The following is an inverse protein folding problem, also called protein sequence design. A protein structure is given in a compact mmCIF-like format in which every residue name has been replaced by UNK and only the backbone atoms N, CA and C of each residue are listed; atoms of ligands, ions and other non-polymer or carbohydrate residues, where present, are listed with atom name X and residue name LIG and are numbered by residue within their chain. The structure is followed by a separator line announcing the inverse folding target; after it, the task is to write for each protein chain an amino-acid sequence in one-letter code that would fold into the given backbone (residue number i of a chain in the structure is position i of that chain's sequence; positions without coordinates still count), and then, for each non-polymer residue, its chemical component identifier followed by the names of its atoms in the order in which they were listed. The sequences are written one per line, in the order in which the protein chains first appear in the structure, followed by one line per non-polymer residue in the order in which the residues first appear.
data_IF_385378056316
#
_entry.id   IF_385378056316
#
_cell.length_a   1.000
_cell.length_b   1.000
_cell.length_c   1.000
_cell.angle_alpha   90.00
_cell.angle_beta   90.00
_cell.angle_gamma   90.00
#
_symmetry.space_group_name_H-M   'P 1'
#
loop_
_entity.id
_entity.type
_entity.pdbx_description
1 polymer ?
#
# COMPACT_ATOMS: atom_id res chain seq x y z
N UNK A 1 -1.31 5.79 -22.77
CA UNK A 1 -2.02 4.73 -21.96
C UNK A 1 -1.93 4.98 -20.53
N UNK A 2 -3.21 4.95 -19.31
CA UNK A 2 -2.15 4.89 -18.07
C UNK A 2 -2.34 3.41 -17.74
N UNK A 3 -1.07 3.23 -16.54
CA UNK A 3 -0.72 2.19 -16.55
C UNK A 3 -2.40 1.69 -15.04
N UNK A 4 -2.36 0.82 -15.08
CA UNK A 4 -3.10 0.12 -13.60
C UNK A 4 -2.70 0.55 -12.26
N UNK A 5 -1.52 0.99 -11.90
CA UNK A 5 -1.56 1.75 -11.24
C UNK A 5 -1.27 3.17 -10.93
N UNK A 6 -1.53 3.82 -12.32
CA UNK A 6 -1.95 4.64 -12.62
C UNK A 6 -3.58 5.48 -12.14
N UNK A 7 -4.78 4.54 -12.40
CA UNK A 7 -5.87 4.35 -12.73
C UNK A 7 -6.16 4.37 -11.16
N UNK A 8 -5.55 3.50 -10.36
CA UNK A 8 -6.16 2.78 -8.71
C UNK A 8 -5.63 4.46 -8.20
N UNK A 9 -4.89 5.10 -8.26
CA UNK A 9 -4.31 6.11 -7.59
C UNK A 9 -4.94 7.31 -7.84
N UNK A 10 -5.24 7.67 -9.20
CA UNK A 10 -6.64 8.58 -9.59
C UNK A 10 -7.58 7.76 -8.99
N UNK A 11 -8.40 6.54 -8.51
CA UNK A 11 -9.50 6.74 -8.07
C UNK A 11 -9.04 6.67 -6.61
N UNK A 12 -8.39 6.36 -5.88
CA UNK A 12 -7.89 6.70 -4.71
C UNK A 12 -7.76 8.12 -4.52
N UNK A 13 -7.40 9.28 -5.12
CA UNK A 13 -7.43 10.57 -4.86
C UNK A 13 -8.92 11.23 -5.03
N UNK A 14 -9.45 10.41 -5.93
CA UNK A 14 -11.17 10.79 -5.82
C UNK A 14 -11.79 10.41 -4.48
N UNK A 15 -11.63 9.21 -4.15
CA UNK A 15 -12.30 8.39 -2.51
C UNK A 15 -11.91 10.00 -1.67
N UNK A 16 -10.35 10.00 -1.52
CA UNK A 16 -10.01 10.81 -0.40
C UNK A 16 -10.94 12.51 -1.05
N UNK A 17 -10.78 13.32 -2.16
CA UNK A 17 -11.59 14.29 -2.35
C UNK A 17 -13.42 14.21 -2.00
N UNK A 18 -13.88 13.01 -2.17
CA UNK A 18 -15.56 12.70 -2.03
C UNK A 18 -15.45 12.22 -0.19
N UNK A 19 -14.31 12.43 0.09
CA UNK A 19 -14.96 12.13 1.68
C UNK A 19 -14.22 13.65 2.41
N UNK A 20 -13.99 14.98 1.52
CA UNK A 20 -13.71 15.47 1.95
C UNK A 20 -12.44 16.56 2.26
N UNK A 21 -11.40 15.38 1.82
CA UNK A 21 -10.20 16.00 1.99
C UNK A 21 -9.27 16.09 0.97
N UNK A 22 -8.12 17.16 0.70
CA UNK A 22 -7.68 17.38 -0.30
C UNK A 22 -6.78 16.71 -0.45
N UNK A 23 -6.77 16.94 -2.32
CA UNK A 23 -6.52 15.70 -3.30
C UNK A 23 -4.78 15.79 -3.12
N UNK A 24 -4.44 16.77 -2.77
CA UNK A 24 -2.70 16.38 -2.26
C UNK A 24 -2.54 14.94 -0.99
N UNK A 25 -3.35 15.14 -0.16
CA UNK A 25 -3.14 13.81 0.86
C UNK A 25 -3.15 12.25 -0.26
N UNK A 26 -4.68 12.62 -1.31
CA UNK A 26 -4.50 11.07 -1.89
C UNK A 26 -3.28 11.02 -2.51
N UNK A 27 -2.97 12.13 -3.35
CA UNK A 27 -1.22 11.76 -4.15
C UNK A 27 -0.32 11.43 -2.98
N UNK A 28 -0.12 12.05 -2.11
CA UNK A 28 1.00 11.69 -1.02
C UNK A 28 0.90 10.06 -0.44
N UNK A 29 -0.44 9.94 -0.40
CA UNK A 29 -0.87 8.54 0.43
C UNK A 29 -0.45 7.01 -1.07
N UNK A 30 -1.20 7.45 -2.23
CA UNK A 30 -0.98 6.74 -3.34
C UNK A 30 0.51 6.36 -3.69
N UNK A 31 1.77 7.40 -3.94
CA UNK A 31 3.20 7.28 -3.89
C UNK A 31 3.54 6.69 -2.22
N UNK A 32 3.04 6.83 -1.65
CA UNK A 32 3.81 5.82 -0.19
C UNK A 32 3.71 4.49 -0.57
N UNK A 33 2.50 4.29 -0.73
CA UNK A 33 1.45 3.01 -1.14
C UNK A 33 2.38 2.46 -2.40
N UNK A 34 2.76 2.98 -3.38
CA UNK A 34 3.47 2.57 -4.16
C UNK A 34 3.17 1.42 -5.12
N UNK A 35 1.98 0.24 -5.25
CA UNK A 35 1.98 -0.60 -5.43
C UNK A 35 0.09 -0.90 -5.87
N UNK A 36 -0.23 -1.53 -7.21
CA UNK A 36 -1.78 -2.01 -7.28
C UNK A 36 -2.44 -2.44 -5.82
N UNK A 37 -1.64 -3.12 -5.51
CA UNK A 37 -2.38 -4.23 -4.61
C UNK A 37 -2.88 -3.42 -3.04
N UNK A 38 -1.62 -2.38 -2.87
CA UNK A 38 -1.93 -1.70 -1.53
C UNK A 38 -2.80 -0.56 -1.71
N UNK A 39 -2.28 0.11 -2.89
CA UNK A 39 -3.45 1.14 -3.85
C UNK A 39 -4.76 0.77 -3.09
N UNK A 40 -4.80 -0.57 -3.83
CA UNK A 40 -6.69 -1.10 -3.91
C UNK A 40 -7.18 -1.67 -2.41
N UNK A 41 -6.38 -2.01 -1.53
CA UNK A 41 -6.89 -2.06 -0.37
C UNK A 41 -6.76 -0.97 0.62
N UNK A 42 -6.24 0.47 0.62
CA UNK A 42 -6.24 2.03 0.64
C UNK A 42 -7.89 1.83 0.32
N UNK A 43 -8.45 2.33 -1.09
CA UNK A 43 -9.38 2.27 -1.66
C UNK A 43 -10.42 1.57 -0.74
N UNK A 44 -10.49 0.01 -0.78
CA UNK A 44 -11.45 -0.80 -0.02
C UNK A 44 -11.46 -0.40 1.33
N UNK A 45 -10.72 0.35 2.15
CA UNK A 45 -10.52 0.55 3.73
C UNK A 45 -11.42 1.76 3.53
N UNK A 46 -11.22 2.83 2.53
CA UNK A 46 -11.64 4.31 2.88
C UNK A 46 -13.52 4.27 2.05
N UNK A 47 -13.62 3.22 1.26
CA UNK A 47 -14.93 2.65 1.16
C UNK A 47 -15.95 2.58 1.93
N UNK A 48 -15.34 1.40 2.56
CA UNK A 48 -16.05 0.86 3.97
C UNK A 48 -16.01 1.32 5.40
N UNK A 49 -14.98 2.07 5.46
CA UNK A 49 -14.72 2.11 6.43
C UNK A 49 -15.03 4.06 7.19
N UNK A 50 -15.07 5.01 5.72
CA UNK A 50 -15.47 6.06 5.95
C UNK A 50 -14.72 6.92 6.91
N UNK A 51 -13.42 6.70 7.58
CA UNK A 51 -12.64 7.16 8.57
C UNK A 51 -12.86 8.96 8.48
N UNK A 52 -13.18 9.15 9.73
CA UNK A 52 -13.54 10.28 9.93
C UNK A 52 -12.63 11.69 10.13
N UNK A 53 -11.42 11.28 10.35
CA UNK A 53 -10.26 11.91 10.54
C UNK A 53 -9.25 12.02 9.06
N UNK A 54 -8.06 12.35 9.06
CA UNK A 54 -7.08 12.24 7.85
C UNK A 54 -5.95 11.54 9.05
N UNK A 55 -5.98 11.67 10.42
CA UNK A 55 -4.98 10.90 10.92
C UNK A 55 -5.32 9.70 11.06
N UNK A 56 -6.50 8.92 10.70
CA UNK A 56 -6.73 7.97 10.77
C UNK A 56 -6.77 7.31 9.58
N UNK A 57 -7.00 7.96 8.51
CA UNK A 57 -6.60 7.37 7.02
C UNK A 57 -4.95 7.19 7.01
N UNK A 58 -3.97 8.23 7.55
CA UNK A 58 -2.55 7.87 7.82
C UNK A 58 -1.96 6.52 8.35
N UNK A 59 -2.72 6.59 9.46
CA UNK A 59 -2.75 4.95 10.35
C UNK A 59 -2.69 4.41 9.71
N UNK A 60 -3.76 3.90 8.69
CA UNK A 60 -4.29 2.57 8.00
C UNK A 60 -3.48 2.64 6.59
N UNK A 61 -2.82 3.58 5.65
CA UNK A 61 -1.65 3.67 5.45
C UNK A 61 -0.54 3.17 5.22
N UNK A 62 0.03 3.41 6.64
CA UNK A 62 1.08 3.10 7.46
C UNK A 62 1.41 1.61 7.95
N UNK A 63 0.25 1.03 8.83
CA UNK A 63 -0.29 -0.34 8.22
C UNK A 63 -0.48 -1.23 7.30
N UNK A 64 -0.92 -0.78 6.41
CA UNK A 64 -0.69 -1.32 5.01
C UNK A 64 0.49 -1.72 4.65
N UNK A 65 1.27 -0.41 4.10
CA UNK A 65 2.82 0.09 4.31
C UNK A 65 4.07 -1.23 5.19
N UNK A 66 3.16 -1.24 5.89
CA UNK A 66 4.09 -1.95 6.95
C UNK A 66 3.88 -3.52 6.95
N UNK A 67 3.19 -3.87 6.31
CA UNK A 67 2.56 -5.46 6.18
C UNK A 67 3.17 -5.67 4.89
N UNK A 68 3.36 -4.73 4.23
CA UNK A 68 3.96 -4.71 2.90
C UNK A 68 5.46 -4.96 3.15
N UNK A 69 6.35 -4.32 3.91
CA UNK A 69 7.57 -4.30 3.94
C UNK A 69 7.69 -5.67 4.93
N UNK A 70 6.93 -5.90 5.42
CA UNK A 70 7.49 -7.33 6.19
C UNK A 70 7.23 -8.44 5.32
N UNK A 71 6.19 -8.40 4.77
CA UNK A 71 6.22 -9.65 3.73
C UNK A 71 7.37 -9.49 2.31
N UNK A 72 7.77 -8.74 1.87
CA UNK A 72 9.00 -8.55 1.34
C UNK A 72 10.43 -8.83 2.03
N UNK A 73 10.54 -8.68 3.47
CA UNK A 73 11.32 -9.27 4.20
C UNK A 73 11.56 -10.50 4.33
N UNK A 74 10.40 -11.36 4.74
CA UNK A 74 10.06 -12.03 5.25
C UNK A 74 10.37 -12.79 3.65
N UNK A 75 10.16 -12.87 2.53
CA UNK A 75 10.70 -13.46 1.13
C UNK A 75 11.98 -13.52 1.13
N UNK A 76 12.50 -12.20 1.52
CA UNK A 76 14.01 -12.20 0.99
C UNK A 76 14.91 -13.38 1.91
N UNK A 77 14.64 -13.23 3.49
CA UNK A 77 14.69 -14.39 4.26
C UNK A 77 14.81 -15.75 3.79
N UNK A 78 13.76 -15.85 3.80
CA UNK A 78 13.28 -17.59 2.55
C UNK A 78 14.51 -17.80 1.87
N UNK A 79 14.62 -16.61 0.73
CA UNK A 79 15.36 -16.92 -0.31
C UNK A 79 17.02 -16.82 0.00
N UNK A 80 17.09 -16.28 0.89
CA UNK A 80 18.93 -16.17 1.65
C UNK A 80 18.71 -18.03 2.36
N UNK A 81 17.70 -18.35 3.52
CA UNK A 81 17.67 -19.33 3.47
C UNK A 81 18.36 -20.99 3.15
N UNK A 82 17.47 -20.74 1.93
CA UNK A 82 17.32 -21.91 0.73
C UNK A 82 18.65 -21.47 0.52
N UNK A 83 19.52 -20.67 -0.04
CA UNK A 83 20.93 -20.47 -0.67
C UNK A 83 21.97 -21.54 0.50
N UNK A 84 21.88 -20.70 1.71
CA UNK A 84 22.83 -21.25 2.19
C UNK A 84 22.85 -22.66 2.70
N UNK A 85 21.65 -23.33 3.00
CA UNK A 85 21.36 -24.77 2.52
C UNK A 85 21.49 -25.44 1.92
N UNK A 86 21.33 -25.15 0.69
CA UNK A 86 22.22 -25.54 -1.26
C UNK A 86 23.31 -25.25 -0.92
N UNK A 87 24.60 -24.38 -0.17
CA UNK A 87 25.74 -24.31 -0.07
C UNK A 87 26.08 -25.53 0.74
N UNK A 88 25.36 -25.43 2.11
CA UNK A 88 25.77 -26.74 3.53
C UNK A 88 25.63 -27.95 2.99
N UNK A 89 24.78 -28.62 2.04
CA UNK A 89 24.80 -29.97 2.21
C UNK A 89 24.96 -30.04 0.47
N UNK A 90 26.24 -29.64 0.17
CA UNK A 90 26.45 -29.95 -1.54
C UNK A 90 27.49 -30.81 -1.05
#
# INVERSE_FOLDING_TARGET
MMTRLEQLSRELVDVVVNLGYPSELGELMAQNLGTESTVERMIQYLLHVQPATAEEMVDEMLAICDERDKWVQKKKNEYYNRKVNEWINR
#
